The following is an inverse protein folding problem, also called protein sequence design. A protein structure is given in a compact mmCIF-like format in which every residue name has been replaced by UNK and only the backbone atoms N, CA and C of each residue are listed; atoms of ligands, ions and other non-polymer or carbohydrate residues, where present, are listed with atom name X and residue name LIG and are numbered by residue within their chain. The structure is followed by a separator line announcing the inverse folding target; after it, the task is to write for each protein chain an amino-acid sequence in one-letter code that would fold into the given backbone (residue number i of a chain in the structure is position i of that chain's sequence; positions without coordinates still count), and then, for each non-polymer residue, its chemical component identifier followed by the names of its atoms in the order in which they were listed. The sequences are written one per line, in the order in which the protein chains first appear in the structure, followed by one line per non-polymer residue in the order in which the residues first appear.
data_IF_988926216852
#
_entry.id   IF_988926216852
#
_cell.length_a   1.000
_cell.length_b   1.000
_cell.length_c   1.000
_cell.angle_alpha   90.00
_cell.angle_beta   90.00
_cell.angle_gamma   90.00
#
_symmetry.space_group_name_H-M   'P 1'
#
loop_
_entity.id
_entity.type
_entity.pdbx_description
1 polymer ?
#
# COMPACT_ATOMS: atom_id res chain seq x y z
N UNK A 1 -1.78 -7.82 13.72
CA UNK A 1 -1.68 -9.05 13.17
C UNK A 1 -1.19 -10.58 13.64
N UNK A 2 -1.22 -11.36 14.43
CA UNK A 2 -1.12 -12.79 14.56
C UNK A 2 -1.96 -13.30 13.67
N UNK A 3 -3.56 -13.11 13.99
CA UNK A 3 -4.24 -13.85 13.05
C UNK A 3 -3.74 -13.77 11.17
N UNK A 4 -3.56 -13.12 10.96
CA UNK A 4 -3.11 -13.10 9.43
C UNK A 4 -1.77 -13.62 8.74
N UNK A 5 -0.87 -13.89 9.97
CA UNK A 5 0.36 -14.43 10.02
C UNK A 5 0.14 -15.98 10.03
N UNK A 6 -0.40 -16.40 11.02
CA UNK A 6 -1.20 -18.00 10.91
C UNK A 6 -1.60 -18.36 10.09
N UNK A 7 -2.79 -17.38 9.26
CA UNK A 7 -3.59 -18.00 8.24
C UNK A 7 -2.42 -18.14 7.03
N UNK A 8 -1.39 -17.33 7.21
CA UNK A 8 -0.49 -17.81 6.25
C UNK A 8 0.40 -18.81 6.48
N UNK A 9 0.13 -19.62 7.46
CA UNK A 9 1.07 -21.07 7.93
C UNK A 9 2.82 -20.51 8.22
N UNK A 10 2.58 -19.29 8.66
CA UNK A 10 3.82 -18.50 9.12
C UNK A 10 5.00 -18.57 7.38
N UNK A 11 4.30 -18.65 6.69
CA UNK A 11 5.12 -18.08 5.29
C UNK A 11 5.47 -16.78 4.90
N UNK A 12 6.70 -16.56 4.25
CA UNK A 12 6.50 -15.33 3.24
C UNK A 12 5.79 -15.30 2.06
N UNK A 13 5.22 -14.34 1.87
CA UNK A 13 4.43 -13.75 0.58
C UNK A 13 5.60 -13.51 -0.60
N UNK A 14 4.94 -13.79 -1.84
CA UNK A 14 5.42 -13.51 -3.05
C UNK A 14 5.27 -11.80 -3.16
N UNK A 15 3.80 -11.44 -2.77
CA UNK A 15 3.47 -10.41 -3.01
C UNK A 15 2.12 -10.02 -2.20
N UNK A 16 2.06 -8.59 -1.51
CA UNK A 16 1.02 -8.31 -0.93
C UNK A 16 0.13 -7.25 -1.29
N UNK A 17 -0.96 -7.11 -1.64
CA UNK A 17 -2.21 -6.62 -2.45
C UNK A 17 -2.88 -5.88 -1.22
N UNK A 18 -2.96 -4.49 -1.59
CA UNK A 18 -3.98 -3.83 -0.86
C UNK A 18 -5.06 -2.94 -1.44
N UNK A 19 -6.15 -3.33 -1.27
CA UNK A 19 -7.34 -2.54 -2.17
C UNK A 19 -7.98 -1.91 -1.48
N UNK A 20 -7.63 -1.80 -0.13
CA UNK A 20 -8.76 -1.55 1.35
C UNK A 20 -9.01 -0.18 0.81
N UNK A 21 -10.03 0.11 1.68
CA UNK A 21 -10.86 2.07 1.44
C UNK A 21 -11.68 2.08 2.63
N UNK A 22 -11.68 3.48 3.19
CA UNK A 22 -12.31 3.73 4.38
C UNK A 22 -13.81 3.81 3.59
N UNK A 23 -14.62 3.51 4.49
CA UNK A 23 -16.28 3.94 4.20
C UNK A 23 -15.81 5.68 4.10
N UNK A 24 -16.24 6.27 2.96
CA UNK A 24 -16.70 7.49 2.73
C UNK A 24 -17.37 8.23 4.04
N UNK A 25 -16.94 9.65 4.68
CA UNK A 25 -17.74 10.50 5.23
C UNK A 25 -18.15 11.59 4.44
N UNK A 26 -17.88 11.53 3.23
CA UNK A 26 -17.80 13.06 2.19
C UNK A 26 -16.99 14.19 2.45
N UNK A 27 -15.99 13.89 3.75
CA UNK A 27 -15.44 14.97 4.39
C UNK A 27 -13.49 14.59 3.71
N UNK A 28 -13.40 15.62 2.36
CA UNK A 28 -12.38 14.36 1.39
C UNK A 28 -11.01 14.23 2.44
N UNK A 29 -10.74 15.60 3.71
CA UNK A 29 -9.50 15.71 4.05
C UNK A 29 -9.30 14.29 4.92
N UNK A 30 -10.35 14.54 5.73
CA UNK A 30 -11.00 13.19 6.53
C UNK A 30 -11.01 11.52 5.84
N UNK A 31 -11.27 11.31 4.83
CA UNK A 31 -11.37 10.21 4.21
C UNK A 31 -9.97 9.79 3.63
N UNK A 32 -9.11 11.05 2.92
CA UNK A 32 -7.81 10.97 3.01
C UNK A 32 -6.98 10.63 4.04
N UNK A 33 -6.80 11.49 5.08
CA UNK A 33 -6.27 10.73 6.42
C UNK A 33 -6.54 9.04 6.37
N UNK A 34 -7.88 8.89 6.30
CA UNK A 34 -8.05 7.21 6.59
C UNK A 34 -7.81 6.08 5.85
N UNK A 35 -7.42 6.93 4.05
CA UNK A 35 -7.06 5.64 3.58
C UNK A 35 -5.66 5.61 3.74
N UNK A 36 -4.96 6.67 3.77
CA UNK A 36 -3.56 7.06 4.18
C UNK A 36 -3.32 6.09 5.23
N UNK A 37 -3.79 6.05 6.46
CA UNK A 37 -3.48 5.12 7.74
C UNK A 37 -3.90 3.49 7.05
N UNK A 38 -4.58 3.09 6.69
CA UNK A 38 -4.85 2.04 5.93
C UNK A 38 -3.60 1.04 5.48
N UNK A 39 -3.00 2.85 4.59
CA UNK A 39 -1.73 2.17 3.45
C UNK A 39 -0.47 2.51 4.04
N UNK A 40 -0.62 2.65 5.44
CA UNK A 40 0.55 2.88 5.92
C UNK A 40 0.67 1.51 6.92
N UNK A 41 -0.27 0.77 7.43
CA UNK A 41 -0.66 -0.34 7.84
C UNK A 41 -0.46 -1.33 6.93
N UNK A 42 -0.62 -1.45 5.49
CA UNK A 42 -0.86 -2.39 4.44
C UNK A 42 0.62 -2.53 4.34
N UNK A 43 1.69 -1.36 4.31
CA UNK A 43 3.10 -0.76 4.14
C UNK A 43 3.77 -1.84 5.43
N UNK A 44 3.33 -1.43 6.53
CA UNK A 44 4.05 -2.00 7.59
C UNK A 44 3.90 -3.99 7.48
N UNK A 45 2.17 -4.21 7.07
CA UNK A 45 2.36 -5.56 7.31
C UNK A 45 3.24 -6.05 5.89
N UNK A 46 3.15 -5.93 4.97
CA UNK A 46 3.79 -6.24 4.08
C UNK A 46 5.56 -6.02 4.06
N UNK A 47 6.30 -5.48 4.85
CA UNK A 47 7.70 -5.72 5.65
C UNK A 47 7.62 -6.01 6.83
N UNK A 48 6.85 -7.38 7.63
CA UNK A 48 7.09 -8.48 7.93
C UNK A 48 6.78 -9.57 7.25
N UNK A 49 5.96 -9.60 5.98
CA UNK A 49 4.92 -10.99 5.45
C UNK A 49 5.94 -11.19 3.72
N UNK A 50 6.42 -10.10 3.54
CA UNK A 50 6.85 -10.20 2.31
C UNK A 50 8.23 -10.81 2.35
N UNK A 51 9.10 -11.71 0.95
CA UNK A 51 9.84 -12.47 0.90
C UNK A 51 11.42 -11.42 0.38
N UNK A 52 12.09 -11.74 0.73
CA UNK A 52 13.39 -10.53 -0.13
C UNK A 52 13.15 -10.56 -1.65
N UNK A 53 12.99 -9.98 -2.06
CA UNK A 53 12.58 -10.02 -3.95
C UNK A 53 11.09 -9.53 -4.24
N UNK A 54 9.80 -9.56 -3.53
CA UNK A 54 9.07 -10.20 -3.29
C UNK A 54 8.26 -8.17 -3.91
N UNK A 55 6.86 -8.47 -3.29
CA UNK A 55 6.00 -7.33 -4.31
C UNK A 55 5.27 -6.48 -3.52
N UNK A 56 4.70 -5.41 -3.65
CA UNK A 56 3.68 -4.83 -2.39
C UNK A 56 2.91 -3.82 -3.76
N UNK A 57 1.53 -4.05 -3.80
CA UNK A 57 0.71 -3.21 -4.47
C UNK A 57 -0.55 -2.55 -3.52
N UNK A 58 -0.47 -0.87 -3.32
CA UNK A 58 -1.50 -0.16 -2.27
C UNK A 58 -2.08 0.71 -3.15
N UNK A 59 -3.68 0.73 -2.94
CA UNK A 59 -4.58 1.68 -3.48
C UNK A 59 -4.22 2.67 -1.97
N UNK A 60 -4.66 3.87 -2.90
CA UNK A 60 -4.72 5.51 -2.06
C UNK A 60 -5.77 6.44 -2.73
N UNK A 61 -5.78 7.39 -2.34
CA UNK A 61 -6.16 8.60 -2.73
C UNK A 61 -5.16 9.46 -3.04
N UNK A 62 -4.66 10.40 -4.09
CA UNK A 62 -3.93 10.73 -4.11
C UNK A 62 -3.51 11.95 -3.54
N UNK A 63 -2.89 12.55 -2.92
CA UNK A 63 -2.69 13.76 -1.65
C UNK A 63 -2.05 13.78 -0.80
N UNK A 64 -1.83 15.12 0.21
CA UNK A 64 -0.58 15.39 1.07
C UNK A 64 0.76 14.24 1.07
N UNK A 65 0.32 13.33 1.86
CA UNK A 65 0.89 11.95 2.51
C UNK A 65 1.21 10.78 1.67
N UNK A 66 0.92 11.00 0.46
CA UNK A 66 1.15 10.21 -0.66
C UNK A 66 2.86 10.23 -0.62
N UNK A 67 3.72 11.42 -0.93
CA UNK A 67 4.81 11.44 -1.45
C UNK A 67 5.64 11.19 0.36
N UNK A 68 5.14 11.10 1.04
CA UNK A 68 5.38 10.85 2.45
C UNK A 68 5.58 9.28 2.19
N UNK A 69 4.85 7.87 1.61
CA UNK A 69 4.52 6.71 1.92
C UNK A 69 5.30 6.56 0.95
N UNK A 70 5.36 7.40 -0.33
CA UNK A 70 5.78 6.41 -1.63
C UNK A 70 7.79 6.20 -1.01
N UNK A 71 8.20 7.87 -0.08
CA UNK A 71 9.43 7.56 0.36
C UNK A 71 9.75 6.32 1.58
N UNK A 72 8.94 6.16 2.21
CA UNK A 72 9.08 5.26 2.98
C UNK A 72 9.22 3.91 2.07
N UNK A 73 7.94 3.73 0.99
CA UNK A 73 8.33 2.57 -0.02
C UNK A 73 10.14 2.17 -0.48
N UNK A 74 10.40 3.77 -0.42
CA UNK A 74 11.95 3.64 -1.27
C UNK A 74 12.45 3.20 -0.68
N UNK A 75 12.88 3.30 0.65
CA UNK A 75 13.82 2.78 1.82
C UNK A 75 13.91 1.21 1.70
N UNK A 76 12.93 0.57 1.25
CA UNK A 76 12.74 -0.86 1.37
C UNK A 76 12.45 -1.81 0.41
N UNK A 77 12.29 -0.93 -0.77
CA UNK A 77 11.93 -1.81 -2.25
C UNK A 77 12.97 -0.75 -3.22
N UNK A 78 13.41 -2.03 -3.99
CA UNK A 78 14.33 -1.17 -5.21
C UNK A 78 13.59 -0.46 -6.29
N UNK A 79 12.33 -0.81 -7.00
CA UNK A 79 11.46 0.01 -7.35
C UNK A 79 9.92 0.74 -7.04
N UNK A 80 9.68 1.81 -7.16
CA UNK A 80 8.25 2.45 -6.55
C UNK A 80 8.37 2.79 -7.45
N UNK A 81 7.02 3.24 -7.77
CA UNK A 81 5.66 3.92 -8.92
C UNK A 81 5.11 3.79 -8.66
N UNK A 82 4.48 5.35 -8.69
CA UNK A 82 2.89 5.88 -8.87
C UNK A 82 1.86 4.99 -10.20
N UNK A 83 0.84 4.61 -10.58
CA UNK A 83 0.26 3.63 -11.24
C UNK A 83 -1.16 4.17 -11.27
N UNK A 84 -1.82 4.75 -12.18
CA UNK A 84 -3.43 5.29 -12.47
C UNK A 84 -3.91 4.23 -13.12
N UNK A 85 -4.76 3.51 -12.71
CA UNK A 85 -5.22 2.55 -13.49
C UNK A 85 -6.10 2.72 -14.97
N UNK A 86 -6.24 2.72 -16.36
CA UNK A 86 -7.09 2.97 -17.26
C UNK A 86 -8.95 2.55 -16.80
N UNK A 87 -8.59 1.73 -15.93
CA UNK A 87 -10.08 1.63 -15.57
C UNK A 87 -10.58 2.66 -14.66
N UNK A 88 -10.01 3.48 -13.79
CA UNK A 88 -10.35 4.74 -12.83
C UNK A 88 -11.07 5.43 -13.94
N UNK A 89 -11.85 6.07 -13.47
CA UNK A 89 -12.90 7.00 -13.59
C UNK A 89 -11.70 8.30 -13.64
N UNK A 90 -11.81 9.33 -14.39
CA UNK A 90 -10.49 10.57 -14.55
C UNK A 90 -10.84 11.43 -13.52
N UNK A 91 -12.02 11.96 -13.22
CA UNK A 91 -12.52 12.60 -11.74
C UNK A 91 -12.08 11.67 -10.38
N UNK A 92 -11.94 10.71 -10.21
CA UNK A 92 -10.93 9.65 -9.54
C UNK A 92 -10.33 10.11 -9.07
N UNK A 93 -9.40 10.40 -7.42
CA UNK A 93 -8.02 10.41 -7.21
C UNK A 93 -7.12 9.07 -6.77
N UNK A 94 -8.05 8.24 -7.31
CA UNK A 94 -7.19 6.79 -6.99
C UNK A 94 -6.31 6.65 -7.84
N UNK A 95 -5.10 6.05 -6.62
CA UNK A 95 -3.90 5.83 -7.54
C UNK A 95 -3.15 4.16 -6.54
N UNK A 96 -2.52 3.90 -7.43
CA UNK A 96 -2.17 2.44 -6.84
C UNK A 96 -0.52 2.86 -6.57
N UNK A 97 0.27 2.77 -5.48
CA UNK A 97 1.72 2.69 -5.19
C UNK A 97 2.28 0.94 -5.44
N UNK A 98 3.20 1.12 -6.40
CA UNK A 98 3.58 -0.18 -6.75
C UNK A 98 5.18 -0.19 -6.49
N UNK A 99 5.58 -1.46 -5.38
CA UNK A 99 6.75 -1.26 -4.78
C UNK A 99 7.09 -3.13 -5.58
N UNK A 100 8.11 -2.82 -5.43
CA UNK A 100 9.05 -4.35 -6.77
C UNK A 100 10.03 -3.97 -6.32
N UNK A 101 10.79 -5.77 -6.08
CA UNK A 101 12.12 -6.32 -5.44
C UNK A 101 12.11 -5.60 -3.93
N UNK A 102 11.66 -6.25 -2.74
CA UNK A 102 11.46 -6.10 -1.63
C UNK A 102 13.02 -6.27 -1.01
N UNK A 103 14.13 -5.44 -0.33
CA UNK A 103 15.22 -5.55 -0.17
C UNK A 103 15.68 -6.10 1.55
N UNK A 104 14.45 -6.64 2.22
CA UNK A 104 14.64 -6.86 3.66
C UNK A 104 14.03 -5.53 4.70
N UNK A 105 13.53 -5.52 5.44
CA UNK A 105 13.49 -4.97 6.88
C UNK A 105 14.50 -3.73 6.88
#
# INVERSE_FOLDING_TARGET
MVKLTEALDNKQTDIVLSDMAPNSSGIKSMDHDRIMALAFDALRFALQVTKIGGSLVIKIWDGSDTQELFKNMQKHYKIVRRFKPKASHQDSSELFLVAKEFKGP
#
